data_IF_857478997961
#
_entry.id   IF_857478997961
#
_cell.length_a   1.000
_cell.length_b   1.000
_cell.length_c   1.000
_cell.angle_alpha   90.00
_cell.angle_beta   90.00
_cell.angle_gamma   90.00
#
_symmetry.space_group_name_H-M   'P 1'
#
loop_
_entity.id
_entity.type
_entity.pdbx_description
1 polymer ?
#
# COMPACT_ATOMS: atom_id res chain seq x y z
N UNK A 1 20.15 74.25 28.91
CA UNK A 1 21.64 74.30 28.96
C UNK A 1 21.58 73.04 27.96
N UNK A 2 22.22 72.80 26.68
CA UNK A 2 22.70 71.66 26.15
C UNK A 2 22.31 70.40 25.75
N UNK A 3 21.86 70.00 24.84
CA UNK A 3 21.60 69.64 23.73
C UNK A 3 22.51 67.55 23.60
N UNK A 4 22.47 67.27 22.80
CA UNK A 4 23.03 66.39 22.19
C UNK A 4 22.50 65.05 21.58
N UNK A 5 22.29 65.33 20.44
CA UNK A 5 21.60 64.34 19.48
C UNK A 5 22.43 63.01 19.54
N UNK A 6 22.22 61.72 18.76
CA UNK A 6 22.76 61.38 17.88
C UNK A 6 22.24 60.41 16.87
N UNK A 7 22.18 60.56 15.87
CA UNK A 7 22.01 59.58 14.85
C UNK A 7 21.61 58.66 14.31
N UNK A 8 20.72 58.28 13.91
CA UNK A 8 20.58 56.81 12.88
C UNK A 8 21.39 56.65 11.83
N UNK A 9 22.49 55.63 11.23
CA UNK A 9 21.38 54.68 9.81
C UNK A 9 20.92 53.78 10.16
N UNK A 10 19.92 53.46 9.76
CA UNK A 10 19.40 52.53 8.07
C UNK A 10 20.44 51.81 7.72
N UNK A 11 20.31 50.46 7.11
CA UNK A 11 20.50 49.65 6.89
C UNK A 11 19.27 48.56 6.13
N UNK A 12 18.37 49.04 5.01
CA UNK A 12 18.32 48.35 3.99
C UNK A 12 18.58 46.90 4.11
N UNK A 13 17.56 45.84 4.62
CA UNK A 13 17.70 44.21 3.52
C UNK A 13 16.21 44.54 3.13
N UNK A 14 16.04 45.00 1.93
CA UNK A 14 15.98 43.81 0.65
C UNK A 14 15.24 42.97 0.88
N UNK A 15 14.33 42.41 -0.08
CA UNK A 15 12.99 41.56 -0.30
C UNK A 15 13.54 40.45 -0.20
N UNK A 16 12.75 39.71 0.59
CA UNK A 16 12.55 38.22 0.06
C UNK A 16 10.86 38.10 -0.25
N UNK A 17 10.36 37.78 -1.33
CA UNK A 17 9.80 37.91 -1.92
C UNK A 17 9.22 36.62 -1.35
N UNK A 18 7.60 36.54 -0.55
CA UNK A 18 6.88 35.74 -0.22
C UNK A 18 6.41 35.26 -1.52
N UNK A 19 7.10 34.40 -2.89
CA UNK A 19 6.59 33.61 -3.84
C UNK A 19 6.42 32.51 -2.62
N UNK A 20 5.32 31.66 -1.83
CA UNK A 20 4.98 31.18 -1.56
C UNK A 20 4.61 29.73 -2.94
N UNK A 21 5.69 29.21 -3.06
CA UNK A 21 5.76 28.45 -4.22
C UNK A 21 4.34 27.48 -3.65
N UNK A 22 2.97 27.86 -4.08
CA UNK A 22 1.92 26.82 -4.64
C UNK A 22 2.79 25.22 -4.89
N UNK A 23 2.84 24.61 -4.08
CA UNK A 23 3.36 22.72 -4.46
C UNK A 23 2.43 22.81 -5.56
N UNK A 24 2.70 22.80 -6.61
CA UNK A 24 1.89 22.65 -8.41
C UNK A 24 1.83 21.07 -7.73
N UNK A 25 0.09 20.96 -8.12
CA UNK A 25 -0.02 19.91 -7.64
C UNK A 25 0.24 18.97 -9.40
N UNK A 26 1.18 18.56 -9.28
CA UNK A 26 1.56 17.13 -9.78
C UNK A 26 0.90 16.67 -9.59
N UNK A 27 -0.72 16.64 -10.15
CA UNK A 27 -1.29 15.14 -10.76
C UNK A 27 -0.29 14.00 -11.12
N UNK A 28 0.23 13.73 -10.22
CA UNK A 28 1.26 12.06 -10.13
C UNK A 28 0.70 11.69 -11.19
N UNK A 29 1.53 10.86 -12.40
CA UNK A 29 0.78 9.65 -12.90
C UNK A 29 0.85 8.63 -12.11
N UNK A 30 -0.65 8.69 -11.79
CA UNK A 30 -0.29 7.46 -11.05
C UNK A 30 0.14 6.01 -11.35
N UNK A 31 0.29 5.31 -11.33
CA UNK A 31 0.96 4.17 -11.57
C UNK A 31 -0.23 3.13 -12.00
N UNK A 32 -0.09 2.12 -12.46
CA UNK A 32 -1.23 1.35 -12.91
C UNK A 32 -0.79 0.61 -11.69
N UNK A 33 -0.11 0.46 -10.46
CA UNK A 33 0.21 -0.64 -9.64
C UNK A 33 -0.72 0.42 -8.37
N UNK A 34 -0.43 1.67 -8.36
CA UNK A 34 -1.02 2.45 -7.33
C UNK A 34 -2.37 2.60 -7.80
N UNK A 35 -3.23 2.38 -8.61
CA UNK A 35 -4.04 2.60 -9.19
C UNK A 35 -5.08 0.93 -8.88
N UNK A 36 -4.29 0.31 -9.38
CA UNK A 36 -4.64 -1.07 -8.84
C UNK A 36 -4.91 -1.16 -6.98
N UNK A 37 -3.95 -0.93 -6.47
CA UNK A 37 -3.43 -0.44 -4.98
C UNK A 37 -4.88 0.09 -4.20
N UNK A 38 -5.35 1.26 -4.80
CA UNK A 38 -6.65 2.17 -4.52
C UNK A 38 -7.96 1.02 -4.99
N UNK A 39 -8.08 0.75 -6.08
CA UNK A 39 -9.60 -0.63 -6.11
C UNK A 39 -9.42 -1.33 -4.93
N UNK A 40 -8.25 -2.19 -4.85
CA UNK A 40 -8.26 -2.68 -3.44
C UNK A 40 -8.75 -2.74 -2.64
N UNK A 41 -8.57 -1.07 -2.23
CA UNK A 41 -8.94 -0.52 -0.61
C UNK A 41 -10.38 -0.23 -1.02
N UNK A 42 -10.98 0.89 -2.42
CA UNK A 42 -12.16 0.28 -2.19
C UNK A 42 -13.24 -0.45 -2.39
N UNK A 43 -12.94 -1.86 -2.50
CA UNK A 43 -13.57 -3.42 -2.39
C UNK A 43 -13.00 -3.77 -0.89
N UNK A 44 -12.34 -3.57 -0.24
CA UNK A 44 -12.34 -4.06 1.36
C UNK A 44 -12.92 -3.01 1.59
N UNK A 45 -12.76 -1.69 1.54
CA UNK A 45 -14.47 -0.79 2.37
C UNK A 45 -15.59 -0.93 2.01
N UNK A 46 -15.88 -1.85 0.68
CA UNK A 46 -17.38 -2.28 0.74
C UNK A 46 -17.80 -3.58 1.59
N UNK A 47 -16.39 -4.64 1.57
CA UNK A 47 -16.55 -5.53 1.87
C UNK A 47 -16.62 -5.63 3.57
N UNK A 48 -16.15 -5.10 4.93
CA UNK A 48 -15.32 -4.75 5.59
C UNK A 48 -16.46 -5.02 6.48
N UNK A 49 -17.55 -4.94 6.64
CA UNK A 49 -18.62 -5.52 7.60
C UNK A 49 -19.46 -7.09 7.42
N UNK A 50 -19.92 -7.09 6.17
CA UNK A 50 -20.25 -8.47 6.10
C UNK A 50 -18.97 -9.65 6.38
N UNK A 51 -17.70 -9.21 5.02
CA UNK A 51 -16.57 -9.90 5.16
C UNK A 51 -15.45 -9.24 5.50
N UNK A 52 -15.30 -9.08 6.97
CA UNK A 52 -13.80 -8.51 7.57
C UNK A 52 -12.54 -9.09 7.32
N UNK A 53 -12.66 -10.42 7.00
CA UNK A 53 -11.22 -11.43 6.82
C UNK A 53 -11.22 -11.19 5.23
N UNK A 54 -12.14 -11.63 4.39
CA UNK A 54 -11.60 -10.63 3.08
C UNK A 54 -11.24 -9.63 3.03
N UNK A 55 -12.21 -8.41 3.31
CA UNK A 55 -11.19 -6.90 3.71
C UNK A 55 -9.82 -6.88 3.96
N UNK A 56 -9.94 -7.14 5.03
CA UNK A 56 -7.70 -7.56 5.50
C UNK A 56 -7.07 -7.94 4.77
N UNK A 57 -7.39 -9.12 3.24
CA UNK A 57 -6.67 -9.47 2.61
C UNK A 57 -6.34 -8.51 1.79
N UNK A 58 -7.36 -7.85 0.98
CA UNK A 58 -7.57 -6.84 0.19
C UNK A 58 -6.76 -5.58 0.36
N UNK A 59 -6.41 -5.24 1.93
CA UNK A 59 -5.96 -3.73 1.99
C UNK A 59 -4.47 -4.36 2.34
N UNK A 60 -4.22 -5.66 3.12
CA UNK A 60 -3.13 -6.54 2.94
C UNK A 60 -2.36 -6.18 1.44
N UNK A 61 -3.04 -6.81 0.21
CA UNK A 61 -2.46 -6.63 -0.79
C UNK A 61 -2.10 -5.26 -1.38
N UNK A 62 -3.05 -4.56 -0.78
CA UNK A 62 -2.66 -3.02 -1.59
C UNK A 62 -1.83 -2.65 -1.10
N UNK A 63 -1.49 -2.55 0.52
CA UNK A 63 -0.79 -2.29 0.59
C UNK A 63 1.12 -2.91 0.75
N UNK A 64 0.89 -4.20 0.45
CA UNK A 64 2.34 -4.39 -0.38
C UNK A 64 2.41 -4.17 -1.80
N UNK A 65 1.61 -3.63 -2.62
CA UNK A 65 1.69 -2.73 -3.58
C UNK A 65 1.96 -1.52 -3.61
N UNK A 66 1.48 -0.58 -2.59
CA UNK A 66 1.71 0.99 -2.79
C UNK A 66 1.38 1.01 -1.47
N UNK A 67 2.08 1.00 -0.61
CA UNK A 67 1.78 1.61 0.79
C UNK A 67 1.47 2.46 1.16
N UNK A 68 1.08 3.71 1.76
CA UNK A 68 0.68 5.03 1.74
C UNK A 68 1.48 5.89 3.34
N UNK A 69 1.65 4.54 4.04
CA UNK A 69 2.40 5.02 4.94
C UNK A 69 3.71 3.67 5.49
N UNK A 70 4.40 4.04 6.42
CA UNK A 70 5.69 3.54 6.85
C UNK A 70 5.02 2.13 8.04
N UNK A 71 4.15 2.25 8.78
CA UNK A 71 2.99 1.29 9.31
C UNK A 71 2.38 0.31 8.47
N UNK A 72 1.73 0.74 7.29
CA UNK A 72 1.45 0.05 5.97
C UNK A 72 2.60 -1.09 5.04
N UNK A 73 3.62 -0.51 5.23
CA UNK A 73 4.55 -1.03 4.91
C UNK A 73 5.14 -2.03 5.99
N UNK A 74 5.50 -1.91 6.77
CA UNK A 74 6.00 -2.60 7.73
C UNK A 74 4.95 -4.33 8.25
N UNK A 75 3.66 -3.83 8.58
CA UNK A 75 2.32 -4.95 8.21
C UNK A 75 3.11 -5.59 6.90
N UNK A 76 2.87 -4.93 5.86
CA UNK A 76 2.92 -5.77 4.54
C UNK A 76 4.42 -6.55 4.57
N UNK A 77 4.90 -6.16 4.89
CA UNK A 77 6.53 -6.98 4.99
C UNK A 77 6.52 -7.96 6.16
N UNK A 78 5.91 -7.71 6.74
CA UNK A 78 5.75 -9.01 8.26
C UNK A 78 5.36 -9.89 7.91
N UNK A 79 3.91 -9.38 7.15
CA UNK A 79 2.85 -10.49 6.90
C UNK A 79 3.37 -11.31 5.12
N UNK A 80 4.44 -10.72 4.39
CA UNK A 80 4.82 -10.93 3.25
C UNK A 80 5.72 -12.82 3.31
N UNK A 81 6.46 -13.26 4.78
CA UNK A 81 6.44 -14.46 4.71
C UNK A 81 4.82 -15.31 5.30
N UNK A 82 4.44 -15.22 6.03
CA UNK A 82 2.85 -15.50 6.86
C UNK A 82 2.56 -16.07 5.46
N UNK A 83 1.95 -15.01 4.10
CA UNK A 83 1.35 -15.36 3.04
C UNK A 83 2.38 -16.25 2.09
N UNK A 84 3.32 -15.65 2.19
CA UNK A 84 4.46 -16.98 1.50
C UNK A 84 4.88 -18.82 1.59
N UNK A 85 4.44 -18.48 3.58
CA UNK A 85 4.29 -20.16 3.75
C UNK A 85 2.63 -20.57 3.72
N UNK A 86 2.12 -19.67 3.74
CA UNK A 86 0.43 -20.12 3.26
C UNK A 86 0.43 -20.64 1.72
N UNK A 87 1.17 -20.20 0.68
CA UNK A 87 0.69 -20.56 -0.53
C UNK A 87 1.35 -21.42 -0.64
N UNK A 88 2.30 -21.90 0.38
CA UNK A 88 3.57 -23.34 -0.27
C UNK A 88 2.37 -23.89 0.66
N UNK A 89 2.19 -24.12 1.62
CA UNK A 89 1.08 -25.33 1.94
C UNK A 89 0.00 -25.68 1.09
N UNK A 90 -0.77 -24.49 0.63
CA UNK A 90 -1.96 -24.15 -0.50
C UNK A 90 -1.41 -25.31 -1.67
N UNK A 91 -0.37 -24.87 -1.76
CA UNK A 91 0.36 -26.06 -3.34
C UNK A 91 0.69 -27.55 -2.57
N UNK A 92 0.82 -27.73 -1.62
CA UNK A 92 0.77 -29.02 -1.36
C UNK A 92 -0.21 -29.55 -1.45
N UNK A 93 -1.49 -28.87 -0.42
CA UNK A 93 -2.88 -29.32 -0.34
C UNK A 93 -3.16 -29.41 -1.86
N UNK A 94 -3.37 -28.71 -2.71
CA UNK A 94 -3.65 -28.65 -3.97
C UNK A 94 -3.11 -29.83 -4.71
N UNK A 95 -1.81 -29.83 -4.75
CA UNK A 95 -0.88 -31.40 -5.72
C UNK A 95 -1.95 -32.54 -4.85
N UNK A 96 -1.83 -32.60 -3.57
CA UNK A 96 -2.52 -34.01 -2.91
C UNK A 96 -3.77 -34.13 -3.41
N UNK A 97 -4.85 -32.83 -3.72
CA UNK A 97 -6.24 -33.24 -3.84
C UNK A 97 -6.41 -33.54 -5.26
N UNK A 98 -5.15 -32.99 -6.60
CA UNK A 98 -5.39 -33.51 -7.57
C UNK A 98 -5.17 -34.63 -8.08
N UNK A 99 -3.87 -35.29 -7.47
CA UNK A 99 -3.30 -36.78 -6.98
C UNK A 99 -4.72 -37.59 -6.90
N UNK A 100 -4.90 -37.68 -6.05
CA UNK A 100 -6.08 -38.43 -5.68
C UNK A 100 -7.49 -38.52 -6.28
N UNK A 101 -7.84 -37.42 -6.81
CA UNK A 101 -8.97 -37.29 -7.69
C UNK A 101 -8.26 -38.21 -9.37
N UNK A 102 -6.97 -37.93 -9.68
CA UNK A 102 -6.22 -38.54 -10.88
C UNK A 102 -6.44 -40.20 -10.71
N UNK A 103 -5.95 -40.66 -9.12
CA UNK A 103 -6.02 -41.85 -9.28
C UNK A 103 -7.52 -42.59 -8.41
N UNK A 104 -8.31 -41.38 -8.37
CA UNK A 104 -9.96 -42.05 -8.39
C UNK A 104 -10.58 -42.47 -9.35
N UNK A 105 -10.46 -41.48 -10.47
CA UNK A 105 -10.81 -41.47 -11.52
C UNK A 105 -9.97 -42.56 -12.65
N UNK A 106 -8.64 -42.90 -12.66
CA UNK A 106 -7.79 -44.07 -12.73
C UNK A 106 -8.49 -45.30 -12.68
N UNK A 107 -8.66 -45.48 -10.76
CA UNK A 107 -9.40 -46.61 -10.72
C UNK A 107 -10.70 -47.01 -11.40
N UNK A 108 -11.26 -46.06 -11.51
CA UNK A 108 -12.85 -45.64 -12.22
C UNK A 108 -12.66 -46.51 -13.31
N UNK A 109 -12.02 -46.33 -14.10
CA UNK A 109 -11.36 -46.62 -15.87
C UNK A 109 -10.93 -48.54 -15.70
N UNK A 110 -10.34 -48.66 -14.79
CA UNK A 110 -9.56 -50.34 -14.55
C UNK A 110 -10.44 -51.01 -13.95
N UNK A 111 -11.53 -50.84 -13.96
CA UNK A 111 -12.72 -51.51 -13.09
C UNK A 111 -13.77 -51.77 -13.76
N UNK A 112 -13.81 -51.43 -14.84
CA UNK A 112 -14.68 -51.55 -15.96
C UNK A 112 -14.49 -53.02 -17.24
#
# INVERSE_FOLDING_TARGET
MAIAERSRPSAEASGLDDAQSAPTSQAGVHTPAEELADDLRTRAFHLMDEHPIAAAHLVLAAASIAPECAAEKEVADEFSFVIADFMQQLKILHHRAVTKRAITTGAARHGA
#
